data_IF_712656163631
#
_entry.id   IF_712656163631
#
_cell.length_a   1.000
_cell.length_b   1.000
_cell.length_c   1.000
_cell.angle_alpha   90.00
_cell.angle_beta   90.00
_cell.angle_gamma   90.00
#
_symmetry.space_group_name_H-M   'P 1'
#
loop_
_entity.id
_entity.type
_entity.pdbx_description
1 polymer ?
#
# COMPACT_ATOMS: atom_id res chain seq x y z
N UNK A 1 -8.36 -4.56 30.01
CA UNK A 1 -8.65 -5.86 29.21
C UNK A 1 -7.40 -6.09 28.76
N UNK A 2 -6.82 -7.39 28.64
CA UNK A 2 -5.80 -7.76 27.55
C UNK A 2 -5.89 -6.86 26.40
N UNK A 3 -5.27 -6.53 25.75
CA UNK A 3 -5.02 -6.00 24.54
C UNK A 3 -5.55 -7.62 23.56
N UNK A 4 -6.71 -7.98 22.60
CA UNK A 4 -6.30 -9.22 21.70
C UNK A 4 -4.76 -8.79 20.68
N UNK A 5 -5.01 -9.81 20.02
CA UNK A 5 -3.75 -10.06 19.48
C UNK A 5 -3.30 -8.72 18.65
N UNK A 6 -2.32 -8.27 18.71
CA UNK A 6 -2.17 -7.20 18.01
C UNK A 6 -2.12 -6.94 16.27
N UNK A 7 -2.43 -6.18 15.44
CA UNK A 7 -2.18 -6.41 13.90
C UNK A 7 -1.30 -7.17 13.03
N UNK A 8 -0.05 -6.81 13.65
CA UNK A 8 0.93 -8.09 12.78
C UNK A 8 0.91 -9.50 13.82
N UNK A 9 0.69 -9.84 15.49
CA UNK A 9 1.22 -10.31 15.84
C UNK A 9 1.43 -12.30 14.76
N UNK A 10 0.33 -12.16 14.08
CA UNK A 10 0.64 -13.49 13.44
C UNK A 10 1.74 -13.52 11.64
N UNK A 11 1.76 -12.23 12.21
CA UNK A 11 2.65 -11.95 10.34
C UNK A 11 4.09 -11.72 10.64
N UNK A 12 4.56 -10.82 11.60
CA UNK A 12 5.76 -10.45 12.16
C UNK A 12 6.36 -10.75 13.60
N UNK A 13 7.26 -11.83 13.61
CA UNK A 13 8.29 -12.23 14.56
C UNK A 13 9.41 -12.25 14.49
N UNK A 14 9.83 -10.37 14.82
CA UNK A 14 10.97 -9.90 14.36
C UNK A 14 12.67 -10.83 15.49
N UNK A 15 12.88 -11.41 14.59
CA UNK A 15 14.04 -11.97 15.39
C UNK A 15 15.51 -11.33 14.39
N UNK A 16 15.64 -10.92 13.59
CA UNK A 16 16.78 -9.95 12.97
C UNK A 16 16.43 -8.92 12.58
N UNK A 17 17.36 -7.57 13.12
CA UNK A 17 17.36 -6.33 12.59
C UNK A 17 18.83 -6.03 11.39
N UNK A 18 18.53 -5.66 10.70
CA UNK A 18 20.15 -4.75 10.18
C UNK A 18 19.61 -3.29 10.31
N UNK A 19 20.56 -2.76 10.74
CA UNK A 19 20.27 -1.26 10.96
C UNK A 19 21.53 -0.25 10.94
N UNK A 20 21.19 0.83 9.90
CA UNK A 20 22.55 1.98 10.06
C UNK A 20 22.94 2.46 11.06
N UNK A 21 24.25 2.46 11.13
CA UNK A 21 24.92 3.17 12.47
C UNK A 21 24.18 4.25 13.16
N UNK A 22 23.71 5.55 12.44
CA UNK A 22 22.94 6.77 12.75
C UNK A 22 21.76 6.48 13.32
N UNK A 23 21.01 4.90 13.44
CA UNK A 23 19.57 4.94 13.87
C UNK A 23 19.45 4.70 15.63
N UNK A 24 20.46 4.40 16.22
CA UNK A 24 21.03 4.43 17.86
C UNK A 24 20.95 5.90 18.24
N UNK A 25 21.19 6.94 17.57
CA UNK A 25 21.01 7.95 17.39
C UNK A 25 19.26 8.91 17.63
N UNK A 26 18.96 8.11 16.82
CA UNK A 26 17.21 8.42 16.60
C UNK A 26 16.77 7.95 17.78
N UNK A 27 15.52 9.46 18.57
CA UNK A 27 14.78 8.57 19.06
C UNK A 27 13.88 7.40 18.50
N UNK A 28 13.23 7.74 17.34
CA UNK A 28 12.65 6.52 16.73
C UNK A 28 12.99 4.99 16.83
N UNK A 29 14.58 5.50 16.31
CA UNK A 29 15.29 4.01 16.05
C UNK A 29 15.34 3.52 17.78
N UNK A 30 15.55 3.98 18.71
CA UNK A 30 15.58 3.25 19.99
C UNK A 30 14.46 2.97 20.66
N UNK A 31 13.34 3.47 20.15
CA UNK A 31 12.17 3.10 20.55
C UNK A 31 11.35 1.67 19.74
N UNK A 32 11.63 1.81 18.54
CA UNK A 32 11.80 0.50 17.64
C UNK A 32 12.92 -0.91 18.16
N UNK A 33 14.00 -0.39 18.62
CA UNK A 33 14.77 -1.21 19.12
C UNK A 33 14.46 -2.24 20.34
N UNK A 34 13.45 -1.09 21.13
CA UNK A 34 13.11 -1.35 22.90
C UNK A 34 11.90 -1.97 22.38
N UNK A 35 10.94 -2.06 21.46
CA UNK A 35 9.81 -3.07 20.51
C UNK A 35 9.94 -4.74 20.80
N UNK A 36 11.73 -4.93 20.34
CA UNK A 36 12.11 -6.51 20.15
C UNK A 36 13.80 -6.21 20.74
N UNK A 37 13.50 -6.46 22.07
CA UNK A 37 14.81 -6.36 23.07
C UNK A 37 15.88 -7.54 22.35
N UNK A 38 14.89 -8.64 21.63
CA UNK A 38 15.87 -9.99 21.91
C UNK A 38 15.92 -10.53 20.42
N UNK A 39 15.97 -9.41 19.33
CA UNK A 39 16.23 -9.35 17.97
C UNK A 39 17.93 -9.12 17.80
N UNK A 40 18.06 -10.07 16.91
CA UNK A 40 19.50 -10.17 16.22
C UNK A 40 19.72 -8.79 15.83
N UNK A 41 20.70 -7.80 16.72
CA UNK A 41 21.14 -6.38 15.80
C UNK A 41 22.43 -6.77 15.06
N UNK A 42 21.98 -6.51 13.62
CA UNK A 42 23.23 -6.42 12.51
C UNK A 42 23.75 -5.02 11.67
N UNK A 43 24.24 -4.39 12.19
CA UNK A 43 25.20 -3.17 11.57
C UNK A 43 25.58 -3.28 10.27
N UNK A 44 25.10 -2.56 9.29
CA UNK A 44 25.24 -2.37 8.19
C UNK A 44 25.30 -0.89 7.96
N UNK A 45 26.14 -1.02 7.01
CA UNK A 45 26.74 0.38 6.16
C UNK A 45 25.53 1.20 5.47
N UNK A 46 24.30 0.33 4.80
CA UNK A 46 23.10 1.07 4.05
C UNK A 46 22.25 0.57 4.36
N UNK A 47 20.92 0.99 4.30
CA UNK A 47 20.07 -0.02 4.42
C UNK A 47 19.43 -0.10 3.38
N UNK A 48 20.39 0.06 1.75
CA UNK A 48 19.86 0.39 0.39
C UNK A 48 20.78 -1.14 -0.10
N UNK A 49 22.17 -1.43 0.73
CA UNK A 49 22.62 -2.71 0.40
C UNK A 49 23.03 -3.29 1.56
N UNK A 50 22.10 -4.46 1.62
CA UNK A 50 22.76 -5.47 2.75
C UNK A 50 22.74 -6.98 2.06
N UNK A 51 24.45 -6.97 2.40
CA UNK A 51 24.81 -8.20 1.72
C UNK A 51 24.06 -9.48 2.25
N UNK A 52 24.09 -10.34 1.26
CA UNK A 52 22.61 -11.67 1.83
C UNK A 52 21.64 -11.50 1.66
N UNK A 53 20.53 -10.05 1.88
CA UNK A 53 19.83 -10.03 1.37
C UNK A 53 19.16 -9.54 0.75
N UNK A 54 19.43 -8.47 0.09
CA UNK A 54 18.91 -7.51 -1.26
C UNK A 54 19.69 -8.02 -2.55
N UNK A 55 19.12 -8.37 -3.48
CA UNK A 55 19.75 -9.41 -4.64
C UNK A 55 20.03 -10.40 -4.89
N UNK A 56 19.81 -11.43 -3.75
CA UNK A 56 19.59 -12.81 -3.52
C UNK A 56 19.19 -13.61 -3.80
N UNK A 57 19.33 -14.20 -5.11
CA UNK A 57 18.16 -14.91 -5.53
C UNK A 57 17.98 -16.39 -4.76
N UNK A 58 18.44 -16.87 -3.88
CA UNK A 58 17.89 -18.11 -3.15
C UNK A 58 17.47 -17.28 -1.61
N UNK A 59 17.03 -16.00 -1.73
CA UNK A 59 15.80 -16.16 -0.81
C UNK A 59 14.73 -15.74 -1.04
N UNK A 60 14.11 -16.66 -2.21
CA UNK A 60 13.10 -16.74 -2.93
C UNK A 60 12.33 -17.72 -2.55
N UNK A 61 12.89 -19.04 -1.85
CA UNK A 61 12.42 -19.91 -0.90
C UNK A 61 11.76 -19.16 0.36
N UNK A 62 12.86 -18.97 1.04
CA UNK A 62 12.45 -18.25 2.48
C UNK A 62 11.46 -16.70 2.02
N UNK A 63 10.71 -16.42 1.09
CA UNK A 63 10.47 -15.01 0.71
C UNK A 63 9.56 -14.46 2.15
N UNK A 64 8.67 -16.01 2.37
CA UNK A 64 7.15 -15.03 4.04
C UNK A 64 8.71 -15.57 4.74
N UNK A 65 9.07 -15.98 5.33
CA UNK A 65 10.55 -16.53 6.47
C UNK A 65 11.03 -15.15 6.27
N UNK A 66 11.83 -14.21 5.30
CA UNK A 66 12.30 -13.21 5.65
C UNK A 66 11.26 -11.76 6.23
N UNK A 67 10.44 -11.84 4.92
CA UNK A 67 9.58 -10.65 5.45
C UNK A 67 8.66 -10.87 6.66
N UNK A 68 8.65 -11.67 7.66
CA UNK A 68 8.09 -11.83 8.56
C UNK A 68 8.76 -12.32 9.84
N UNK A 69 10.28 -12.53 9.71
CA UNK A 69 11.23 -11.85 10.77
C UNK A 69 12.19 -11.36 10.52
N UNK A 70 12.53 -10.59 9.60
CA UNK A 70 13.54 -9.41 9.52
C UNK A 70 13.23 -7.65 9.37
N UNK A 71 13.82 -7.16 9.70
CA UNK A 71 12.85 -5.57 9.89
C UNK A 71 14.51 -4.74 9.24
N UNK A 72 14.11 -3.91 8.30
CA UNK A 72 15.39 -2.94 8.26
C UNK A 72 15.27 -1.63 8.65
N UNK A 73 16.17 -1.04 9.21
CA UNK A 73 16.25 0.51 10.32
C UNK A 73 17.25 1.30 9.56
N UNK A 74 16.51 2.56 8.47
CA UNK A 74 17.77 3.30 8.25
C UNK A 74 17.24 4.54 8.60
N UNK A 75 18.21 5.52 7.53
CA UNK A 75 17.58 7.07 7.76
C UNK A 75 17.41 7.24 6.30
N UNK A 76 16.29 8.12 5.94
CA UNK A 76 15.80 8.37 5.06
C UNK A 76 16.80 9.56 4.72
N UNK A 77 17.87 9.43 3.48
CA UNK A 77 18.98 10.47 2.77
C UNK A 77 17.84 11.60 2.14
N UNK A 78 17.32 10.52 1.15
CA UNK A 78 16.50 12.35 0.26
C UNK A 78 15.37 12.15 0.32
N UNK A 79 14.78 13.43 0.64
CA UNK A 79 13.81 13.94 0.99
C UNK A 79 12.82 14.77 -0.26
N UNK A 80 12.38 13.43 -1.43
CA UNK A 80 12.04 14.17 -2.46
C UNK A 80 10.66 14.15 -2.52
N UNK A 81 9.73 14.92 -3.29
CA UNK A 81 8.03 15.23 -3.66
C UNK A 81 8.25 14.84 -5.14
N UNK A 82 7.17 13.50 -5.70
CA UNK A 82 7.60 13.31 -7.20
C UNK A 82 5.54 13.50 -7.03
N UNK A 83 5.69 14.47 -8.19
CA UNK A 83 4.28 14.67 -8.95
C UNK A 83 3.29 13.40 -9.24
N UNK A 84 2.21 12.92 -9.34
CA UNK A 84 1.13 12.23 -9.23
C UNK A 84 -0.01 13.08 -9.45
N UNK A 85 -0.06 12.64 -11.31
CA UNK A 85 -1.63 13.15 -11.10
C UNK A 85 -2.50 12.00 -11.20
N UNK A 86 -2.87 11.14 -10.29
CA UNK A 86 -3.85 10.22 -10.43
C UNK A 86 -4.08 10.09 -8.64
N UNK A 87 -3.72 9.08 -8.40
CA UNK A 87 -3.83 8.77 -6.99
C UNK A 87 -3.84 9.65 -5.66
N UNK A 88 -2.77 10.96 -5.97
CA UNK A 88 -2.80 11.65 -5.23
C UNK A 88 -2.30 13.07 -5.83
N UNK A 89 -1.88 13.74 -5.46
CA UNK A 89 -1.22 15.12 -5.72
C UNK A 89 0.28 15.07 -6.11
N UNK A 90 1.03 14.17 -5.17
CA UNK A 90 2.40 14.16 -4.85
C UNK A 90 2.17 12.39 -3.97
N UNK A 91 3.46 12.33 -4.63
CA UNK A 91 4.10 11.30 -3.60
C UNK A 91 5.39 11.85 -2.14
N UNK A 92 4.66 11.84 -1.47
CA UNK A 92 5.94 12.33 -0.06
C UNK A 92 7.02 11.49 -0.23
N UNK A 93 7.83 11.85 0.70
CA UNK A 93 9.06 11.14 1.00
C UNK A 93 8.91 9.68 2.21
N UNK A 94 8.81 8.59 1.50
CA UNK A 94 8.41 7.74 2.39
C UNK A 94 9.14 7.26 3.67
N UNK A 95 8.10 7.31 4.62
CA UNK A 95 8.71 6.63 6.29
C UNK A 95 8.97 5.25 6.23
N UNK A 96 8.54 4.07 4.93
CA UNK A 96 9.44 2.51 5.04
C UNK A 96 9.25 2.51 3.56
N UNK A 97 9.81 1.40 3.36
CA UNK A 97 9.59 0.69 2.29
C UNK A 97 9.48 -0.83 2.52
N UNK A 98 8.94 -1.44 1.67
CA UNK A 98 8.58 -3.25 1.54
C UNK A 98 7.37 -2.91 2.49
N UNK A 99 7.05 -4.45 2.89
CA UNK A 99 5.74 -4.82 3.35
C UNK A 99 5.66 -6.30 3.93
N UNK A 100 5.05 -6.57 4.98
CA UNK A 100 5.31 -7.55 5.78
C UNK A 100 4.46 -8.62 5.04
N UNK A 101 3.13 -8.07 3.77
CA UNK A 101 2.45 -9.03 2.97
C UNK A 101 2.92 -9.76 1.99
N UNK A 102 2.46 -10.43 1.36
CA UNK A 102 3.56 -11.15 0.00
C UNK A 102 2.26 -11.34 -1.14
N UNK A 103 1.76 -10.27 -1.64
CA UNK A 103 0.71 -9.91 -2.72
C UNK A 103 1.70 -10.39 -3.61
N UNK A 104 1.25 -11.14 -4.85
CA UNK A 104 2.08 -12.11 -5.47
C UNK A 104 1.99 -11.17 -7.08
N UNK A 105 1.44 -10.11 -7.06
CA UNK A 105 1.35 -8.87 -8.06
C UNK A 105 2.45 -7.66 -7.55
N UNK A 106 2.49 -7.98 -6.41
CA UNK A 106 3.25 -6.76 -6.00
C UNK A 106 4.54 -6.41 -6.71
N UNK A 107 4.16 -4.63 -6.85
CA UNK A 107 5.83 -3.64 -7.85
C UNK A 107 7.11 -3.52 -6.47
N UNK A 108 6.55 -3.64 -5.36
CA UNK A 108 7.59 -3.19 -3.85
C UNK A 108 8.80 -3.99 -4.26
N UNK A 109 8.53 -5.45 -4.05
CA UNK A 109 10.06 -5.91 -3.82
C UNK A 109 10.40 -5.77 -5.67
N UNK A 110 10.31 -5.59 -6.64
CA UNK A 110 11.03 -5.30 -7.76
C UNK A 110 12.20 -4.52 -7.89
N UNK A 111 12.38 -3.98 -7.54
CA UNK A 111 13.50 -2.65 -6.65
C UNK A 111 14.71 -3.45 -6.03
N UNK A 112 13.98 -4.86 -5.11
CA UNK A 112 15.09 -4.79 -4.07
C UNK A 112 15.50 -6.44 -4.71
N UNK A 113 15.08 -6.64 -6.02
CA UNK A 113 15.60 -7.97 -6.64
C UNK A 113 14.82 -9.61 -5.80
N UNK A 114 14.35 -9.76 -4.66
CA UNK A 114 13.62 -10.80 -3.92
C UNK A 114 12.94 -9.89 -2.38
N UNK A 115 12.81 -10.89 -1.77
CA UNK A 115 11.84 -10.92 -0.43
C UNK A 115 12.36 -9.28 0.31
N UNK A 116 11.41 -8.90 0.15
CA UNK A 116 12.04 -7.04 0.40
C UNK A 116 11.11 -7.18 1.79
N UNK A 117 11.98 -7.19 2.63
CA UNK A 117 11.07 -7.36 4.35
C UNK A 117 10.97 -5.18 4.80
N UNK A 118 9.87 -5.03 5.43
CA UNK A 118 9.99 -3.90 5.99
C UNK A 118 11.26 -2.98 6.42
N UNK A 119 11.78 -2.16 5.56
CA UNK A 119 12.70 -1.23 5.61
C UNK A 119 12.14 0.43 6.49
N UNK A 120 12.21 0.72 7.81
CA UNK A 120 11.46 1.78 8.75
C UNK A 120 12.96 2.78 8.62
N UNK A 121 12.66 3.73 8.05
CA UNK A 121 13.04 5.43 8.58
C UNK A 121 12.82 5.67 9.39
N UNK A 122 13.64 6.18 10.82
CA UNK A 122 13.87 6.64 12.04
C UNK A 122 13.73 7.85 11.94
N UNK A 123 14.52 8.91 10.92
CA UNK A 123 14.49 10.16 11.31
C UNK A 123 12.64 10.97 10.03
N UNK A 124 11.83 10.45 10.92
CA UNK A 124 10.58 11.10 11.05
C UNK A 124 9.89 12.79 11.22
N UNK A 125 10.85 13.04 11.95
CA UNK A 125 10.90 14.42 11.95
C UNK A 125 11.29 15.46 10.74
N UNK A 126 12.65 15.46 10.37
CA UNK A 126 12.99 15.68 8.82
C UNK A 126 11.64 15.54 7.88
N UNK A 127 10.99 14.12 7.86
CA UNK A 127 10.17 14.02 6.67
C UNK A 127 8.94 15.00 7.25
N UNK A 128 8.81 15.12 8.61
CA UNK A 128 7.50 15.70 8.63
C UNK A 128 7.83 17.63 8.42
N UNK A 129 8.88 17.86 8.55
CA UNK A 129 9.71 19.19 8.45
C UNK A 129 9.64 19.40 6.75
N UNK A 130 9.93 18.03 6.27
CA UNK A 130 9.98 18.63 4.39
C UNK A 130 8.30 18.76 3.55
N UNK A 131 7.76 17.83 4.61
CA UNK A 131 6.11 17.82 4.06
C UNK A 131 5.64 18.87 4.65
N UNK A 132 5.68 19.79 5.60
CA UNK A 132 5.10 20.86 6.29
C UNK A 132 5.82 21.87 5.29
N UNK A 133 7.33 22.09 4.93
CA UNK A 133 7.56 22.81 4.01
C UNK A 133 7.00 23.15 2.29
N UNK A 134 6.68 22.11 2.33
CA UNK A 134 6.45 21.64 0.45
C UNK A 134 4.72 21.95 0.54
N UNK A 135 3.81 21.95 1.58
CA UNK A 135 2.19 22.10 1.75
C UNK A 135 2.64 23.62 1.69
N UNK A 136 3.22 23.93 3.15
CA UNK A 136 3.09 25.63 2.97
C UNK A 136 3.60 26.38 1.56
N UNK A 137 4.54 25.81 0.61
CA UNK A 137 5.16 26.83 -0.34
C UNK A 137 3.82 25.99 -1.22
N UNK A 138 3.11 25.63 -1.46
CA UNK A 138 1.62 25.05 -2.18
C UNK A 138 0.62 26.01 -2.50
N UNK A 139 0.55 26.47 -0.69
CA UNK A 139 -0.49 27.31 -0.45
C UNK A 139 -1.76 26.68 -0.88
N UNK A 140 -2.95 27.58 -0.45
CA UNK A 140 -4.32 26.77 -0.59
C UNK A 140 -4.59 26.23 -1.95
N UNK A 141 -5.27 25.03 -2.00
CA UNK A 141 -6.03 24.90 -3.52
C UNK A 141 -6.86 25.35 -3.86
N UNK A 142 -6.92 26.18 -4.89
CA UNK A 142 -7.77 27.06 -5.63
C UNK A 142 -8.74 26.61 -6.89
N UNK A 143 -7.61 25.41 -7.42
CA UNK A 143 -8.77 24.59 -8.81
C UNK A 143 -8.60 23.19 -8.21
N UNK A 144 -9.97 22.62 -8.33
CA UNK A 144 -10.21 21.26 -7.89
C UNK A 144 -9.44 20.45 -9.52
N UNK A 145 -9.13 19.51 -9.03
CA UNK A 145 -8.99 18.23 -9.69
C UNK A 145 -9.49 16.73 -9.17
N UNK A 146 -9.26 16.01 -10.16
CA UNK A 146 -9.28 14.70 -10.03
C UNK A 146 -9.12 13.94 -8.54
N UNK A 147 -7.92 14.03 -8.13
CA UNK A 147 -7.61 14.01 -6.89
C UNK A 147 -8.34 14.18 -5.72
N UNK A 148 -8.41 15.24 -5.75
CA UNK A 148 -9.12 16.35 -4.58
C UNK A 148 -9.63 17.85 -4.57
N UNK A 149 -10.97 18.35 -4.65
CA UNK A 149 -11.49 19.48 -4.91
C UNK A 149 -11.00 20.11 -4.37
N UNK A 150 -10.40 20.33 -2.60
CA UNK A 150 -9.82 21.46 -1.73
C UNK A 150 -8.50 21.00 -1.42
N UNK A 151 -7.94 20.11 -1.24
CA UNK A 151 -6.61 19.49 -0.31
C UNK A 151 -5.62 19.14 -1.68
N UNK A 152 -4.42 19.73 -1.14
CA UNK A 152 -3.53 18.80 -2.01
C UNK A 152 -3.24 17.59 -1.29
N UNK A 153 -3.25 16.26 -1.80
CA UNK A 153 -2.94 14.90 -1.38
C UNK A 153 -1.69 14.07 -1.71
N UNK A 154 -1.15 14.16 -0.61
CA UNK A 154 0.26 13.27 -0.50
C UNK A 154 -0.29 12.01 -0.25
N UNK A 155 0.53 11.12 -1.26
CA UNK A 155 0.59 9.16 -1.08
C UNK A 155 1.87 9.45 -0.14
N UNK A 156 1.58 8.76 1.07
CA UNK A 156 2.33 8.41 1.95
C UNK A 156 3.06 6.87 1.99
N UNK A 157 2.17 6.14 1.35
CA UNK A 157 2.58 4.79 1.45
C UNK A 157 2.40 4.01 0.19
N UNK A 158 3.44 5.10 -0.77
CA UNK A 158 3.21 4.67 -2.38
C UNK A 158 4.74 3.26 -1.99
N UNK A 159 5.57 3.34 -1.41
CA UNK A 159 5.99 2.13 -1.34
C UNK A 159 6.51 1.10 0.20
N UNK A 160 5.36 1.27 1.05
CA UNK A 160 4.93 0.05 1.82
C UNK A 160 3.37 0.24 2.06
N UNK A 161 3.07 -0.58 3.26
CA UNK A 161 1.42 -0.53 3.67
C UNK A 161 1.27 0.20 5.16
N UNK A 162 0.73 1.46 4.57
CA UNK A 162 0.88 2.22 6.44
C UNK A 162 0.17 1.54 7.04
N UNK A 163 -0.66 0.92 7.38
CA UNK A 163 -1.53 -0.47 8.14
C UNK A 163 -0.58 -1.40 8.87
N UNK A 164 0.24 -1.31 7.95
CA UNK A 164 1.50 -2.52 9.04
C UNK A 164 2.35 -2.00 9.32
N UNK A 165 2.81 -0.55 9.10
CA UNK A 165 4.11 -0.19 9.37
C UNK A 165 3.33 0.50 10.61
N UNK A 166 2.76 0.94 10.86
CA UNK A 166 1.68 1.57 12.37
C UNK A 166 1.63 1.03 13.11
N UNK A 167 1.91 -0.65 12.91
CA UNK A 167 1.76 -1.46 14.14
C UNK A 167 3.74 -1.33 14.52
N UNK A 168 4.50 -1.45 13.73
CA UNK A 168 6.10 -1.35 13.57
C UNK A 168 6.45 -0.25 14.57
N UNK A 169 5.99 1.04 14.17
CA UNK A 169 6.33 2.26 14.38
C UNK A 169 5.40 3.26 14.87
N UNK A 170 4.88 4.38 15.27
CA UNK A 170 4.62 5.36 15.52
C UNK A 170 4.60 6.58 13.97
N UNK A 171 5.36 6.14 13.08
CA UNK A 171 5.91 7.19 12.26
C UNK A 171 4.39 7.20 11.56
N UNK A 172 3.78 6.58 11.23
CA UNK A 172 2.12 6.80 10.41
C UNK A 172 1.32 7.70 11.82
N UNK A 173 1.31 7.33 12.86
CA UNK A 173 0.53 8.24 13.73
C UNK A 173 0.76 9.58 13.61
N UNK A 174 2.52 9.97 13.58
CA UNK A 174 3.06 11.66 13.64
C UNK A 174 2.53 11.76 11.99
N UNK A 175 2.60 11.34 10.90
CA UNK A 175 1.95 11.89 9.71
C UNK A 175 0.55 12.33 9.76
N UNK A 176 -0.19 11.19 10.21
CA UNK A 176 -1.68 11.66 10.56
C UNK A 176 -2.11 12.93 11.39
N UNK A 177 -1.03 12.88 12.55
CA UNK A 177 -1.70 13.67 13.35
C UNK A 177 -1.18 14.89 12.71
N UNK A 178 0.13 15.02 12.16
CA UNK A 178 0.70 16.58 11.56
C UNK A 178 -0.50 17.44 10.16
N UNK A 179 -0.86 16.26 9.37
CA UNK A 179 -1.83 16.34 8.33
C UNK A 179 -2.90 17.49 9.36
N UNK A 180 -3.68 17.07 10.02
CA UNK A 180 -4.12 17.66 10.65
C UNK A 180 -4.26 19.02 11.03
N UNK A 181 -2.59 19.47 11.07
CA UNK A 181 -2.23 21.28 11.29
C UNK A 181 -2.18 21.68 9.98
N UNK A 182 -2.38 21.11 8.58
CA UNK A 182 -2.20 21.85 7.40
C UNK A 182 -3.25 21.94 6.64
N UNK A 183 -3.59 22.88 6.69
CA UNK A 183 -5.19 23.58 6.19
C UNK A 183 -5.28 23.07 4.58
N UNK A 184 -4.33 23.24 4.18
CA UNK A 184 -4.40 22.87 2.74
C UNK A 184 -3.61 21.57 2.01
N UNK A 185 -3.60 20.33 3.10
CA UNK A 185 -3.24 19.48 2.45
C UNK A 185 -4.05 18.25 2.90
N UNK A 186 -4.01 16.73 2.52
CA UNK A 186 -4.49 15.67 3.02
C UNK A 186 -3.35 14.29 2.76
N UNK A 187 -3.31 12.97 3.90
CA UNK A 187 -2.74 12.63 3.50
C UNK A 187 -3.44 11.43 2.93
N UNK A 188 -2.69 10.19 2.20
CA UNK A 188 -3.60 9.06 1.62
C UNK A 188 -2.68 8.23 1.43
N UNK A 189 -3.22 7.03 1.86
CA UNK A 189 -2.92 5.72 1.46
C UNK A 189 -3.70 4.51 0.80
N UNK A 190 -3.11 3.55 0.54
CA UNK A 190 -3.79 2.07 0.46
C UNK A 190 -3.55 1.10 1.34
N UNK A 191 -4.21 0.37 1.46
CA UNK A 191 -3.83 -0.46 2.22
C UNK A 191 -4.74 -2.05 2.19
N UNK A 192 -4.10 -3.14 2.55
CA UNK A 192 -4.99 -4.43 2.30
C UNK A 192 -5.08 -5.85 3.72
N UNK A 193 -4.39 -4.57 5.10
CA UNK A 193 -4.37 -4.75 6.25
C UNK A 193 -5.33 -4.37 6.59
N UNK A 194 -6.11 -4.65 7.76
CA UNK A 194 -7.04 -3.84 8.95
C UNK A 194 -6.76 -3.83 9.98
N UNK A 195 -5.64 -2.65 10.47
CA UNK A 195 -5.53 -2.52 11.85
C UNK A 195 -6.32 -1.73 12.64
N UNK A 196 -7.01 -1.99 13.23
CA UNK A 196 -7.79 -1.05 14.28
C UNK A 196 -7.25 0.02 14.91
N UNK A 197 -5.83 -0.49 15.10
CA UNK A 197 -5.21 0.55 16.22
C UNK A 197 -5.05 2.34 15.98
N UNK A 198 -5.45 2.41 14.09
CA UNK A 198 -5.67 3.32 13.25
C UNK A 198 -6.89 4.33 13.60
N UNK A 199 -7.91 3.81 14.27
CA UNK A 199 -9.58 4.54 15.13
C UNK A 199 -8.63 5.22 15.89
N UNK A 200 -7.86 5.26 16.41
CA UNK A 200 -7.36 6.07 17.49
C UNK A 200 -6.67 7.36 17.11
N UNK A 201 -6.03 7.85 16.34
CA UNK A 201 -5.52 8.34 15.84
C UNK A 201 -6.00 9.63 14.92
N UNK A 202 -7.33 9.67 15.45
CA UNK A 202 -8.20 11.23 14.75
C UNK A 202 -7.53 11.66 14.00
N UNK A 203 -7.68 11.75 12.71
CA UNK A 203 -7.51 12.21 11.30
C UNK A 203 -7.99 13.19 10.86
N UNK A 204 -9.60 13.85 11.61
CA UNK A 204 -9.94 15.34 11.47
C UNK A 204 -10.59 14.88 9.98
N UNK A 205 -10.97 13.89 9.13
CA UNK A 205 -10.89 14.79 7.94
C UNK A 205 -10.08 14.36 6.92
N UNK A 206 -8.56 14.68 7.38
CA UNK A 206 -7.51 15.25 6.84
C UNK A 206 -6.28 13.95 6.55
N UNK A 207 -6.86 12.73 6.55
CA UNK A 207 -6.32 11.65 6.26
C UNK A 207 -6.73 10.69 5.37
N UNK A 208 -7.06 10.07 3.84
CA UNK A 208 -7.49 8.96 3.48
C UNK A 208 -7.27 8.08 3.12
N UNK A 209 -7.79 7.03 3.56
CA UNK A 209 -7.45 5.21 3.77
C UNK A 209 -8.43 4.97 1.98
N UNK A 210 -7.65 3.96 1.45
CA UNK A 210 -8.11 3.23 0.61
C UNK A 210 -8.18 1.84 0.75
N UNK A 211 -9.27 1.29 0.92
CA UNK A 211 -9.30 -0.37 1.54
C UNK A 211 -8.78 -0.96 -0.15
N UNK A 212 -8.03 -1.45 -0.41
CA UNK A 212 -7.97 -2.58 -1.56
C UNK A 212 -8.66 -3.84 -1.59
N UNK A 213 -9.18 -4.19 -2.47
CA UNK A 213 -10.16 -5.01 -2.82
C UNK A 213 -10.16 -5.59 -4.38
N UNK A 214 -10.61 -6.77 -3.88
CA UNK A 214 -10.43 -8.05 -5.02
C UNK A 214 -11.66 -8.76 -4.57
N UNK A 215 -12.61 -9.73 -5.64
CA UNK A 215 -13.46 -11.06 -5.70
C UNK A 215 -12.33 -11.42 -4.57
N UNK A 216 -13.20 -12.69 -3.78
CA UNK A 216 -12.46 -13.29 -2.79
C UNK A 216 -11.72 -14.48 -3.62
N UNK A 217 -11.50 -14.89 -4.41
CA UNK A 217 -11.61 -15.79 -4.92
C UNK A 217 -10.28 -15.83 -5.39
N UNK A 218 -9.61 -14.89 -6.45
CA UNK A 218 -8.42 -14.01 -6.84
C UNK A 218 -7.91 -13.78 -5.55
N UNK A 219 -8.23 -13.22 -4.64
CA UNK A 219 -7.49 -13.03 -3.56
C UNK A 219 -6.89 -13.76 -2.59
N UNK A 220 -7.70 -15.13 -2.09
CA UNK A 220 -7.17 -16.01 -1.59
C UNK A 220 -5.73 -16.69 -1.93
N UNK A 221 -5.50 -16.43 -3.11
CA UNK A 221 -4.74 -16.65 -4.43
C UNK A 221 -3.58 -15.90 -4.09
N UNK A 222 -3.57 -14.39 -4.27
CA UNK A 222 -2.89 -13.46 -5.22
C UNK A 222 -2.75 -12.54 -3.76
N UNK A 223 -3.48 -12.30 -2.72
CA UNK A 223 -3.28 -11.40 -1.68
C UNK A 223 -2.81 -12.10 -0.69
N UNK A 224 -1.37 -12.86 -0.80
CA UNK A 224 -0.74 -13.33 0.53
C UNK A 224 -0.41 -13.10 1.55
N UNK A 225 -0.93 -13.29 2.90
CA UNK A 225 -0.46 -12.74 4.13
C UNK A 225 -1.09 -11.47 4.22
N UNK A 226 -2.57 -11.24 3.73
CA UNK A 226 -3.37 -9.71 4.27
C UNK A 226 -4.77 -10.40 5.06
N UNK A 227 -5.40 -8.93 5.38
CA UNK A 227 -6.79 -9.45 5.61
C UNK A 227 -7.42 -9.67 4.32
N UNK A 228 -8.57 -10.39 4.75
CA UNK A 228 -9.62 -11.24 4.25
C UNK A 228 -10.46 -9.83 3.57
N UNK A 229 -11.20 -9.88 2.26
CA UNK A 229 -11.85 -9.47 1.48
C UNK A 229 -12.69 -8.97 2.44
N UNK A 230 -13.68 -9.71 3.21
CA UNK A 230 -14.84 -9.62 3.65
C UNK A 230 -14.62 -8.33 4.99
N UNK A 231 -13.63 -8.53 5.71
CA UNK A 231 -12.82 -8.05 6.93
C UNK A 231 -12.57 -6.69 6.55
N UNK A 232 -12.21 -6.38 5.44
CA UNK A 232 -11.77 -4.96 4.34
C UNK A 232 -12.85 -4.30 4.24
N UNK A 233 -13.92 -5.28 3.94
CA UNK A 233 -15.36 -4.14 3.58
C UNK A 233 -15.78 -3.75 5.34
N UNK A 234 -15.73 -5.01 5.91
CA UNK A 234 -16.62 -4.75 7.06
C UNK A 234 -15.70 -3.76 8.14
N UNK A 235 -14.57 -3.53 8.18
CA UNK A 235 -13.87 -1.53 8.39
C UNK A 235 -14.17 -0.65 8.34
N UNK A 236 -14.53 -0.62 6.83
CA UNK A 236 -14.86 1.06 5.94
C UNK A 236 -15.53 1.51 6.95
N UNK A 237 -16.96 1.29 7.64
CA UNK A 237 -18.05 1.97 8.72
C UNK A 237 -17.16 2.30 9.59
N UNK A 238 -15.91 1.56 10.60
CA UNK A 238 -15.80 2.05 11.50
C UNK A 238 -13.97 3.34 11.45
N UNK A 239 -13.75 3.37 10.24
CA UNK A 239 -12.50 3.95 9.80
C UNK A 239 -13.06 5.36 9.44
N UNK A 240 -14.53 4.97 8.53
CA UNK A 240 -15.60 6.42 8.56
C UNK A 240 -16.01 7.27 9.97
N UNK A 241 -16.07 6.50 11.10
CA UNK A 241 -16.30 6.85 12.08
C UNK A 241 -15.30 7.62 12.73
N UNK A 242 -14.30 7.06 12.76
CA UNK A 242 -12.49 7.37 13.20
C UNK A 242 -12.69 8.56 12.79
N UNK A 243 -13.24 9.27 11.43
CA UNK A 243 -12.90 10.62 10.96
C UNK A 243 -11.81 10.37 9.93
N UNK A 244 -11.67 9.54 9.29
CA UNK A 244 -10.94 8.61 7.80
C UNK A 244 -11.62 9.42 6.55
N UNK A 245 -11.25 9.88 5.73
CA UNK A 245 -11.81 9.73 4.29
C UNK A 245 -11.45 8.49 3.93
N UNK A 246 -12.80 7.74 3.15
CA UNK A 246 -12.53 6.50 3.16
C UNK A 246 -13.14 6.27 1.53
N UNK A 247 -11.78 5.55 0.57
CA UNK A 247 -12.28 5.35 -0.62
C UNK A 247 -11.69 3.94 -0.83
N UNK A 248 -12.11 3.57 -1.88
CA UNK A 248 -12.33 1.61 -2.49
C UNK A 248 -10.71 1.56 -3.32
N UNK A 249 -9.63 0.82 -3.24
CA UNK A 249 -8.89 0.39 -4.33
C UNK A 249 -9.24 -0.88 -5.18
N UNK A 250 -9.35 -1.07 -6.28
CA UNK A 250 -9.23 -1.74 -7.09
C UNK A 250 -8.40 -2.04 -8.31
N UNK A 251 -7.00 -2.59 -7.48
CA UNK A 251 -6.26 -2.25 -7.89
C UNK A 251 -5.33 -3.58 -7.44
N UNK A 252 -4.81 -4.56 -7.92
CA UNK A 252 -5.04 -4.43 -9.73
C UNK A 252 -6.30 -5.47 -9.95
N UNK A 253 -6.89 -4.78 -11.06
CA UNK A 253 -8.34 -5.63 -11.75
C UNK A 253 -7.64 -6.36 -12.42
N UNK A 254 -8.29 -7.84 -12.16
CA UNK A 254 -7.79 -8.93 -12.87
C UNK A 254 -8.52 -9.73 -13.70
N UNK A 255 -8.61 -9.55 -15.09
CA UNK A 255 -9.26 -10.29 -15.92
C UNK A 255 -9.13 -12.09 -15.79
N UNK A 256 -9.93 -12.84 -15.75
CA UNK A 256 -10.04 -14.13 -16.00
C UNK A 256 -11.09 -14.79 -16.66
N UNK A 257 -11.50 -15.95 -16.51
CA UNK A 257 -13.32 -16.76 -17.11
C UNK A 257 -14.26 -15.93 -16.06
N UNK A 258 -15.29 -15.89 -16.24
CA UNK A 258 -16.30 -15.21 -15.31
C UNK A 258 -15.37 -13.96 -14.03
N UNK A 259 -14.75 -13.41 -14.65
CA UNK A 259 -14.16 -11.67 -13.73
C UNK A 259 -15.23 -11.10 -13.68
N UNK A 260 -16.80 -10.87 -14.84
CA UNK A 260 -17.83 -10.31 -14.44
C UNK A 260 -18.57 -10.46 -13.29
N UNK A 261 -19.18 -11.47 -12.99
CA UNK A 261 -19.84 -12.11 -11.49
C UNK A 261 -19.05 -12.29 -10.36
N UNK A 262 -17.84 -12.28 -10.22
CA UNK A 262 -16.55 -12.19 -9.47
C UNK A 262 -16.71 -11.09 -8.68
N UNK A 263 -16.75 -9.46 -9.71
CA UNK A 263 -16.83 -8.54 -9.17
C UNK A 263 -17.96 -7.76 -9.14
N UNK A 264 -18.87 -8.69 -9.51
CA UNK A 264 -20.63 -8.09 -9.24
C UNK A 264 -20.87 -8.55 -7.85
N UNK A 265 -20.63 -9.47 -7.57
CA UNK A 265 -20.93 -10.39 -6.71
C UNK A 265 -20.06 -9.56 -5.32
N UNK A 266 -18.65 -8.77 -5.63
CA UNK A 266 -17.89 -8.14 -4.71
C UNK A 266 -18.70 -6.48 -4.17
N UNK A 267 -18.90 -5.95 -5.45
CA UNK A 267 -19.91 -4.82 -5.39
C UNK A 267 -20.97 -5.18 -4.23
N UNK A 268 -21.79 -6.12 -4.75
CA UNK A 268 -22.78 -6.49 -3.56
C UNK A 268 -22.66 -6.54 -2.06
N UNK A 269 -21.64 -7.30 -2.13
CA UNK A 269 -21.20 -7.82 -0.85
C UNK A 269 -20.47 -6.00 -0.15
N UNK A 270 -19.96 -5.38 -0.72
CA UNK A 270 -19.73 -4.12 -0.64
C UNK A 270 -21.23 -3.20 -0.62
N UNK A 271 -21.99 -3.14 -1.17
CA UNK A 271 -23.30 -2.58 -1.01
C UNK A 271 -24.23 -3.02 0.31
N UNK A 272 -24.11 -4.23 0.72
CA UNK A 272 -24.44 -4.92 2.13
C UNK A 272 -23.45 -4.43 2.99
N UNK A 273 -22.59 -4.31 2.75
CA UNK A 273 -21.04 -3.98 4.37
C UNK A 273 -21.02 -3.04 4.41
N UNK A 274 -21.79 -1.62 4.10
CA UNK A 274 -21.31 -0.55 4.57
C UNK A 274 -22.68 0.50 4.49
N UNK A 275 -22.52 1.29 5.80
CA UNK A 275 -23.36 2.49 5.71
C UNK A 275 -23.86 3.38 5.23
N UNK A 276 -24.48 4.26 5.66
CA UNK A 276 -25.24 5.13 4.74
C UNK A 276 -23.71 6.57 4.83
N UNK A 277 -23.42 6.28 5.78
CA UNK A 277 -22.10 7.51 5.47
C UNK A 277 -20.71 7.18 5.02
N UNK A 278 -20.46 6.24 5.08
CA UNK A 278 -19.75 5.67 3.79
C UNK A 278 -20.07 5.77 2.45
N UNK A 279 -21.08 5.24 1.73
CA UNK A 279 -21.52 5.53 0.71
C UNK A 279 -21.89 7.04 0.54
N UNK A 280 -21.84 7.86 0.83
CA UNK A 280 -22.13 9.31 0.82
C UNK A 280 -20.66 9.87 0.22
N UNK A 281 -19.88 9.49 0.69
CA UNK A 281 -18.28 9.98 0.70
C UNK A 281 -17.68 8.61 -0.52
N UNK A 282 -17.96 7.73 -0.93
CA UNK A 282 -17.62 6.71 -1.57
C UNK A 282 -16.80 6.91 -2.59
N UNK A 283 -15.49 6.78 -2.82
CA UNK A 283 -14.83 6.80 -4.12
C UNK A 283 -14.35 5.79 -4.43
N UNK A 284 -13.78 5.27 -5.48
CA UNK A 284 -12.83 4.28 -6.14
C UNK A 284 -11.66 4.71 -6.88
N UNK A 285 -10.72 4.11 -6.91
CA UNK A 285 -9.51 3.78 -7.60
C UNK A 285 -9.69 2.77 -8.74
N UNK A 286 -9.57 2.65 -9.93
CA UNK A 286 -9.58 1.15 -10.97
C UNK A 286 -8.41 1.31 -11.78
N UNK A 287 -7.54 0.18 -11.41
CA UNK A 287 -5.73 -0.15 -11.87
C UNK A 287 -6.19 -1.62 -12.39
N UNK A 288 -6.06 -1.75 -13.41
CA UNK A 288 -5.94 -3.62 -13.86
C UNK A 288 -4.30 -3.35 -14.12
N UNK A 289 -4.02 -4.95 -14.13
CA UNK A 289 -2.99 -5.85 -14.07
C UNK A 289 -2.02 -5.34 -14.75
N UNK A 290 -0.53 -4.85 -14.62
CA UNK A 290 0.38 -4.60 -15.20
C UNK A 290 1.53 -5.68 -13.94
N UNK A 291 1.46 -6.30 -14.86
CA UNK A 291 2.63 -7.44 -14.42
C UNK A 291 3.85 -7.12 -14.98
N UNK A 292 4.88 -8.14 -14.71
CA UNK A 292 6.42 -8.12 -14.82
C UNK A 292 7.24 -8.82 -15.14
N UNK A 293 8.30 -9.45 -15.74
CA UNK A 293 9.36 -10.50 -16.74
C UNK A 293 9.68 -11.03 -15.44
N UNK A 294 10.52 -10.18 -14.21
CA UNK A 294 11.20 -10.49 -14.10
C UNK A 294 10.44 -10.63 -12.35
N UNK A 295 9.57 -10.34 -12.17
CA UNK A 295 8.80 -11.07 -11.33
C UNK A 295 7.97 -12.34 -11.37
N UNK A 296 7.51 -12.44 -12.59
CA UNK A 296 6.99 -13.94 -13.34
C UNK A 296 8.23 -14.83 -12.90
N UNK A 297 9.13 -14.64 -13.47
CA UNK A 297 10.35 -16.11 -12.97
C UNK A 297 10.64 -15.82 -11.82
N UNK A 298 10.52 -14.42 -10.54
CA UNK A 298 10.77 -15.15 -9.17
C UNK A 298 9.31 -15.84 -8.90
N UNK A 299 8.18 -15.71 -9.19
CA UNK A 299 6.86 -16.05 -8.65
C UNK A 299 6.35 -17.59 -9.33
N UNK A 300 7.50 -17.65 -10.08
CA UNK A 300 7.52 -19.75 -10.30
C UNK A 300 8.24 -20.38 -9.56
N UNK A 301 9.34 -19.59 -8.19
CA UNK A 301 9.70 -20.15 -7.48
C UNK A 301 9.50 -20.34 -5.91
N UNK A 302 8.18 -19.51 -5.91
CA UNK A 302 7.84 -19.43 -4.57
C UNK A 302 6.54 -19.43 -4.77
N UNK A 303 5.82 -19.12 -5.50
CA UNK A 303 4.15 -19.15 -5.63
C UNK A 303 3.66 -19.56 -7.48
N UNK A 304 3.88 -20.45 -8.10
CA UNK A 304 4.01 -20.83 -8.92
C UNK A 304 2.31 -20.77 -9.71
N UNK A 305 1.55 -21.09 -8.90
CA UNK A 305 0.07 -21.01 -9.17
C UNK A 305 -0.30 -19.24 -9.49
N UNK A 306 -0.23 -18.40 -8.69
CA UNK A 306 -0.42 -17.04 -9.32
C UNK A 306 -0.33 -16.95 -10.09
N UNK A 307 0.70 -17.51 -11.56
CA UNK A 307 1.31 -16.66 -12.48
C UNK A 307 -0.03 -17.77 -13.40
N UNK A 308 -1.15 -18.26 -13.05
CA UNK A 308 -2.06 -18.72 -14.25
C UNK A 308 -2.85 -17.66 -14.43
N UNK A 309 -2.98 -16.81 -13.25
CA UNK A 309 -3.73 -15.34 -13.74
C UNK A 309 -2.80 -13.87 -13.72
N UNK A 310 -1.77 -14.29 -13.51
CA UNK A 310 -0.84 -12.72 -13.49
C UNK A 310 -0.27 -13.03 -14.82
N UNK A 311 0.33 -13.78 -15.63
CA UNK A 311 1.11 -13.96 -16.83
C UNK A 311 -0.23 -14.77 -17.68
N UNK A 312 -0.05 -14.15 -18.67
CA UNK A 312 -1.63 -14.69 -19.50
C UNK A 312 -0.80 -13.66 -21.34
N UNK A 313 -0.12 -14.17 -21.87
CA UNK A 313 0.93 -13.79 -22.84
C UNK A 313 -0.38 -13.51 -24.19
N UNK A 314 -1.25 -14.93 -24.19
CA UNK A 314 -2.56 -14.35 -25.11
C UNK A 314 -3.14 -12.85 -25.19
N UNK A 315 -3.56 -12.72 -24.04
CA UNK A 315 -4.27 -10.70 -23.99
C UNK A 315 -3.41 -9.96 -23.56
N UNK A 316 -2.14 -10.32 -23.38
CA UNK A 316 -1.32 -9.02 -22.71
C UNK A 316 0.02 -8.98 -24.29
N UNK A 317 0.75 -7.97 -23.53
CA UNK A 317 1.72 -7.29 -24.48
C UNK A 317 2.52 -6.24 -23.32
N UNK A 318 3.85 -6.31 -23.63
CA UNK A 318 4.87 -5.77 -23.64
C UNK A 318 5.08 -4.26 -23.22
N UNK A 319 5.08 -3.53 -22.45
CA UNK A 319 5.39 -2.21 -21.84
C UNK A 319 6.69 -2.09 -21.35
N UNK A 320 7.47 -0.96 -22.15
CA UNK A 320 9.03 -0.70 -21.34
C UNK A 320 8.04 0.41 -20.52
N UNK A 321 8.29 0.48 -19.10
CA UNK A 321 8.29 1.73 -17.99
C UNK A 321 9.21 3.11 -18.25
N UNK A 322 8.33 3.83 -17.55
CA UNK A 322 9.77 5.13 -17.78
C UNK A 322 11.00 5.18 -17.37
N UNK A 323 10.94 4.01 -16.32
CA UNK A 323 11.97 3.49 -15.37
C UNK A 323 13.01 2.43 -16.36
N UNK A 324 12.54 2.65 -17.79
CA UNK A 324 13.45 1.17 -18.59
C UNK A 324 12.65 -0.28 -18.35
N UNK A 325 12.04 -0.49 -16.98
CA UNK A 325 11.50 -2.12 -16.91
C UNK A 325 10.70 -1.97 -17.40
N UNK A 326 11.01 -3.88 -18.14
CA UNK A 326 10.15 -4.55 -18.96
C UNK A 326 9.07 -4.92 -18.69
N UNK A 327 8.11 -4.19 -18.30
CA UNK A 327 6.22 -4.37 -17.78
C UNK A 327 5.61 -5.16 -18.86
N UNK A 328 4.51 -6.28 -18.24
CA UNK A 328 3.51 -6.83 -19.36
C UNK A 328 2.14 -6.24 -18.89
N UNK A 329 1.00 -5.57 -19.56
CA UNK A 329 0.30 -5.25 -19.57
C UNK A 329 -1.11 -5.89 -20.36
N UNK A 330 -2.52 -5.87 -20.01
CA UNK A 330 -3.31 -6.46 -20.83
C UNK A 330 -2.94 -5.45 -22.52
N UNK A 331 -3.45 -6.02 -23.34
CA UNK A 331 -2.93 -5.33 -24.56
C UNK A 331 -4.24 -4.08 -24.58
N UNK A 332 -3.57 -3.53 -25.63
CA UNK A 332 -4.28 -2.17 -25.97
C UNK A 332 -5.51 -2.20 -26.78
N UNK A 333 -6.50 -1.57 -26.60
CA UNK A 333 -8.15 -1.75 -27.19
C UNK A 333 -8.78 -2.96 -26.52
N UNK A 334 -8.37 -4.12 -26.28
CA UNK A 334 -8.34 -5.02 -25.26
C UNK A 334 -8.98 -4.54 -23.73
N UNK A 335 -7.90 -3.73 -23.27
CA UNK A 335 -8.25 -3.29 -21.81
C UNK A 335 -9.16 -2.03 -21.64
N UNK A 336 -8.84 -1.15 -22.83
CA UNK A 336 -9.73 -0.26 -22.89
C UNK A 336 -11.50 -0.18 -23.16
N UNK A 337 -11.91 -1.42 -23.91
CA UNK A 337 -13.24 -2.17 -23.37
C UNK A 337 -13.33 -2.78 -22.02
N UNK A 338 -12.24 -3.41 -21.25
CA UNK A 338 -12.63 -3.95 -20.20
C UNK A 338 -13.10 -3.06 -19.00
N UNK A 339 -11.83 -1.66 -19.26
CA UNK A 339 -12.04 -0.76 -18.20
C UNK A 339 -13.66 0.10 -18.12
N UNK A 340 -13.87 0.15 -19.50
CA UNK A 340 -14.98 0.62 -20.23
C UNK A 340 -16.46 -0.63 -19.21
N UNK A 341 -16.54 -2.04 -19.07
CA UNK A 341 -17.25 -2.79 -19.08
C UNK A 341 -17.17 -3.09 -17.20
N UNK A 342 -15.74 -2.70 -16.60
CA UNK A 342 -16.26 -2.97 -15.75
C UNK A 342 -16.33 -1.70 -14.83
N UNK A 343 -16.37 -0.32 -15.50
CA UNK A 343 -17.37 1.12 -15.14
C UNK A 343 -18.46 1.04 -15.60
N UNK A 344 -18.87 0.41 -16.40
CA UNK A 344 -20.33 0.13 -16.41
C UNK A 344 -20.96 -0.90 -15.23
N UNK A 345 -20.95 -1.88 -14.83
CA UNK A 345 -20.89 -2.77 -13.69
C UNK A 345 -20.74 -2.22 -12.60
N UNK A 346 -19.90 -1.75 -12.31
CA UNK A 346 -19.66 -0.44 -11.04
C UNK A 346 -20.36 0.47 -10.62
N UNK A 347 -20.70 1.09 -11.96
CA UNK A 347 -22.19 2.19 -11.93
C UNK A 347 -23.42 1.86 -11.92
N UNK A 348 -23.67 0.65 -12.28
CA UNK A 348 -24.77 -0.44 -11.92
C UNK A 348 -25.40 -1.18 -10.39
N UNK A 349 -23.70 -1.16 -9.93
CA UNK A 349 -24.04 -2.34 -8.55
C UNK A 349 -23.37 -0.97 -7.58
N UNK A 350 -23.02 -0.04 -7.72
CA UNK A 350 -22.79 0.69 -6.42
C UNK A 350 -22.76 2.43 -7.26
N UNK A 351 -23.82 3.00 -7.55
CA UNK A 351 -24.15 4.00 -8.33
C UNK A 351 -23.57 5.33 -7.50
N UNK A 352 -23.70 5.71 -6.22
CA UNK A 352 -22.98 6.42 -5.22
C UNK A 352 -21.23 6.24 -5.04
N UNK A 353 -20.60 5.17 -6.03
CA UNK A 353 -19.31 5.35 -5.39
C UNK A 353 -18.57 6.07 -7.00
N UNK A 354 -18.21 6.82 -6.57
CA UNK A 354 -17.56 8.34 -7.48
C UNK A 354 -16.31 7.41 -8.16
N UNK A 355 -15.81 7.01 -9.33
CA UNK A 355 -14.76 7.03 -9.98
C UNK A 355 -13.70 8.15 -10.15
N UNK A 356 -12.50 7.96 -9.34
CA UNK A 356 -11.69 9.01 -9.50
C UNK A 356 -10.81 9.23 -10.98
N UNK A 357 -10.26 7.75 -11.20
CA UNK A 357 -9.71 7.30 -12.12
C UNK A 357 -9.48 6.07 -12.53
N UNK A 358 -9.63 5.41 -13.23
CA UNK A 358 -9.88 4.51 -14.15
C UNK A 358 -8.35 4.13 -14.96
N UNK A 359 -7.31 3.12 -15.01
CA UNK A 359 -6.73 3.39 -16.04
C UNK A 359 -6.02 1.48 -16.89
#
# INVERSE_FOLDING_TARGET
MPRGPGPLDRLLKVSRIYLEPGVRESARGREILERWPDAEQVEVASHQHIPGLFGNEGNVEAWNRIKGSTLVLGVKKTLSFIANDRSSDFIAPSTANGCVMACAYCYVPRNKGYANPVTVFVNIDRIQEAIRKHAHKRGLKLEPNTVDPHAWVYDIGCNSDCAADAAISDNVRDLVRLFTTLPNAKASFATKLVNRELLTYEPKGRTRIRFSLMPHAPAKLLDVRTSPIAERIAAIDDFVVAGYEVHLNFSPVILHDGWQDAYVELFQQIDAGIGERAKQQLACEIIFLTHNAGLHEVNLRWHPKAEELLWRPGIQETKVSQGGGVNVRYRTGFKGRHVAEFQALLAKHLPYCRVRYAF
#
